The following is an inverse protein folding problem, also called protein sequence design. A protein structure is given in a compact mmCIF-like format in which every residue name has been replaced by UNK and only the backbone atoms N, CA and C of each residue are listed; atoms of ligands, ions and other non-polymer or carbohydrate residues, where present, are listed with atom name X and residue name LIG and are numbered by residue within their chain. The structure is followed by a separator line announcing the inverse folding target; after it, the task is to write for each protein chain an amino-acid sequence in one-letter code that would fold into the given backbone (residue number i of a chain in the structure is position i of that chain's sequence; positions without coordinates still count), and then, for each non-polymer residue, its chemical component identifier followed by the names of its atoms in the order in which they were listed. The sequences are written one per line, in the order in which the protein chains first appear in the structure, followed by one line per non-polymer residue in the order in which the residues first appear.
data_IF_596635686899
#
_entry.id   IF_596635686899
#
_cell.length_a   1.000
_cell.length_b   1.000
_cell.length_c   1.000
_cell.angle_alpha   90.00
_cell.angle_beta   90.00
_cell.angle_gamma   90.00
#
_symmetry.space_group_name_H-M   'P 1'
#
loop_
_entity.id
_entity.type
_entity.pdbx_description
1 polymer ?
#
# COMPACT_ATOMS: atom_id res chain seq x y z
N UNK A 1 -12.75 16.11 -6.08
CA UNK A 1 -11.77 15.26 -7.33
C UNK A 1 -11.19 14.23 -6.03
N UNK A 2 -11.49 13.11 -6.57
CA UNK A 2 -10.62 11.58 -5.70
C UNK A 2 -9.47 11.46 -6.40
N UNK A 3 -8.56 12.02 -5.66
CA UNK A 3 -7.07 11.75 -5.66
C UNK A 3 -6.67 10.38 -5.98
N UNK A 4 -6.33 9.69 -6.74
CA UNK A 4 -5.64 7.54 -6.92
C UNK A 4 -3.97 7.86 -6.56
N UNK A 5 -3.97 7.53 -5.67
CA UNK A 5 -2.79 6.72 -5.61
C UNK A 5 -1.75 5.79 -6.05
N UNK A 6 -0.73 5.87 -6.85
CA UNK A 6 -0.47 4.86 -7.45
C UNK A 6 1.04 4.56 -6.66
N UNK A 7 1.55 2.96 -6.37
CA UNK A 7 2.68 2.83 -5.37
C UNK A 7 3.02 1.69 -6.23
N UNK A 8 4.57 1.45 -6.04
CA UNK A 8 5.04 0.29 -6.51
C UNK A 8 5.82 -0.07 -4.83
N UNK A 9 5.48 -1.52 -4.69
CA UNK A 9 6.00 -2.29 -3.48
C UNK A 9 5.84 -3.24 -3.05
N UNK A 10 6.90 -4.22 -2.40
CA UNK A 10 7.33 -5.35 -1.82
C UNK A 10 6.23 -5.61 -0.60
N UNK A 11 5.31 -6.63 -0.93
CA UNK A 11 4.61 -7.30 -0.30
C UNK A 11 5.03 -8.12 1.01
N UNK A 12 4.91 -7.75 1.93
CA UNK A 12 5.69 -8.22 3.43
C UNK A 12 4.46 -8.87 4.28
N UNK A 13 3.08 -9.59 4.25
CA UNK A 13 2.62 -10.33 4.51
C UNK A 13 1.57 -9.60 4.99
N UNK A 14 0.27 -10.10 5.64
CA UNK A 14 -0.54 -10.16 6.53
C UNK A 14 -0.66 -9.79 8.31
N UNK A 15 -1.12 -8.54 8.13
CA UNK A 15 -1.54 -8.20 9.81
C UNK A 15 -2.75 -8.15 10.24
N UNK A 16 -3.33 -8.75 11.02
CA UNK A 16 -4.39 -8.45 11.38
C UNK A 16 -5.59 -8.97 10.24
N UNK A 17 -6.14 -7.94 9.88
CA UNK A 17 -7.46 -8.30 8.64
C UNK A 17 -6.43 -7.39 7.27
N UNK A 18 -5.37 -6.64 7.60
CA UNK A 18 -4.83 -5.75 6.44
C UNK A 18 -3.49 -6.56 5.95
N UNK A 19 -3.09 -6.16 4.51
CA UNK A 19 -2.43 -6.33 4.00
C UNK A 19 -1.39 -5.42 3.74
N UNK A 20 0.01 -5.83 4.19
CA UNK A 20 1.20 -4.88 4.41
C UNK A 20 1.84 -4.94 3.47
N UNK A 21 2.71 -3.38 2.85
CA UNK A 21 3.74 -3.34 2.13
C UNK A 21 4.90 -2.51 2.27
N UNK A 22 6.04 -3.02 2.45
CA UNK A 22 7.00 -2.13 2.27
C UNK A 22 7.18 -1.13 1.80
N UNK A 23 7.31 0.45 2.48
CA UNK A 23 7.16 1.68 2.21
C UNK A 23 8.05 2.50 3.04
N UNK A 24 8.93 3.37 2.61
CA UNK A 24 10.20 4.24 3.31
C UNK A 24 9.90 5.80 2.54
N UNK A 25 8.96 6.52 2.85
CA UNK A 25 9.06 7.85 2.06
C UNK A 25 7.99 8.40 2.98
N UNK A 26 7.38 9.89 2.32
CA UNK A 26 7.01 11.08 2.19
C UNK A 26 5.38 10.91 1.98
N UNK A 27 4.32 11.16 2.08
CA UNK A 27 2.98 11.45 1.74
C UNK A 27 2.53 12.68 2.00
N UNK A 28 2.25 13.81 1.43
CA UNK A 28 2.00 14.74 1.93
C UNK A 28 2.48 15.95 3.37
N UNK A 29 4.02 15.54 3.09
CA UNK A 29 4.91 15.93 4.43
C UNK A 29 4.72 14.99 5.17
N UNK A 30 4.32 13.83 5.73
CA UNK A 30 4.15 13.01 6.79
C UNK A 30 5.02 11.58 6.26
N UNK A 31 5.80 11.53 7.17
CA UNK A 31 6.50 10.31 6.98
C UNK A 31 6.01 9.52 7.16
N UNK A 32 6.15 8.02 6.38
CA UNK A 32 5.31 6.60 5.67
C UNK A 32 6.01 5.58 6.39
N UNK A 33 6.20 4.38 6.94
CA UNK A 33 6.90 3.66 7.36
C UNK A 33 6.40 2.26 6.85
N UNK A 34 5.25 2.51 6.14
CA UNK A 34 4.44 1.10 6.06
C UNK A 34 3.16 1.26 5.40
N UNK A 35 2.79 0.60 4.01
CA UNK A 35 1.21 0.91 3.79
C UNK A 35 0.73 -0.09 3.97
N UNK A 36 -0.54 -0.19 4.36
CA UNK A 36 -2.24 -1.31 4.70
C UNK A 36 -2.94 -0.87 3.53
N UNK A 37 -3.29 -2.55 3.35
CA UNK A 37 -5.12 -2.38 2.47
C UNK A 37 -5.69 -3.57 3.01
N UNK A 38 -7.03 -3.35 3.33
CA UNK A 38 -7.89 -4.65 2.84
C UNK A 38 -8.44 -5.60 3.00
N UNK A 39 -7.92 -5.80 1.01
CA UNK A 39 -8.13 -6.84 0.15
C UNK A 39 -7.19 -6.87 -0.84
N UNK A 40 -7.63 -8.13 -1.60
CA UNK A 40 -6.32 -8.31 -2.42
C UNK A 40 -6.23 -10.00 -2.16
N UNK A 41 -4.95 -10.70 -2.90
CA UNK A 41 -4.47 -11.76 -2.90
C UNK A 41 -3.10 -11.71 -3.35
N UNK A 42 -2.11 -11.56 -2.74
CA UNK A 42 -0.69 -11.39 -2.67
C UNK A 42 0.47 -12.26 -2.09
N UNK A 43 1.74 -12.59 -2.73
CA UNK A 43 2.67 -13.30 -3.19
C UNK A 43 3.70 -12.86 -1.71
N UNK A 44 3.92 -13.60 -0.59
CA UNK A 44 5.16 -12.88 -0.02
C UNK A 44 6.11 -12.36 -0.57
N UNK A 45 6.93 -11.08 -0.38
CA UNK A 45 7.95 -10.80 -0.65
C UNK A 45 8.14 -10.49 -2.40
N UNK A 46 7.08 -10.41 -3.16
CA UNK A 46 6.92 -10.39 -4.55
C UNK A 46 6.33 -8.96 -4.54
N UNK A 47 6.45 -7.74 -5.72
CA UNK A 47 6.33 -6.38 -5.62
C UNK A 47 5.14 -6.25 -6.75
N UNK A 48 4.24 -5.04 -6.49
CA UNK A 48 3.22 -4.69 -6.98
C UNK A 48 3.28 -3.54 -7.15
N UNK A 49 2.25 -3.57 -8.26
CA UNK A 49 1.87 -1.99 -8.68
C UNK A 49 0.75 -1.93 -8.27
N UNK A 50 0.65 -1.17 -6.99
CA UNK A 50 -1.02 -0.21 -6.19
C UNK A 50 -1.54 0.64 -6.45
N UNK A 51 -2.55 0.60 -7.02
CA UNK A 51 -3.76 2.01 -7.16
C UNK A 51 -4.82 2.32 -5.96
N UNK A 52 -4.61 2.92 -5.13
CA UNK A 52 -5.58 3.12 -3.63
C UNK A 52 -6.48 4.40 -4.26
N UNK A 53 -6.75 4.40 -3.35
CA UNK A 53 -8.47 5.50 -3.03
C UNK A 53 -8.56 5.29 -1.65
N UNK A 54 -9.35 6.60 -1.24
CA UNK A 54 -9.43 6.84 -0.27
C UNK A 54 -8.64 6.68 1.01
N UNK A 55 -7.34 7.26 0.91
CA UNK A 55 -6.03 7.22 1.91
C UNK A 55 -5.89 8.14 2.88
N UNK A 56 -5.67 7.46 3.99
CA UNK A 56 -5.52 8.26 5.73
C UNK A 56 -4.10 7.95 5.96
N UNK A 57 -3.36 8.92 6.68
CA UNK A 57 -2.28 8.59 7.67
C UNK A 57 -2.91 8.12 9.09
N UNK A 58 -2.25 7.31 9.56
CA UNK A 58 -2.81 7.01 10.95
C UNK A 58 -1.14 6.66 11.75
N UNK A 59 -0.95 7.18 12.99
CA UNK A 59 0.41 6.99 13.06
C UNK A 59 1.90 6.23 12.39
N UNK A 60 2.05 7.28 11.16
CA UNK A 60 3.00 7.07 10.17
C UNK A 60 2.72 5.73 9.45
N UNK A 61 1.75 5.34 9.56
CA UNK A 61 1.31 4.08 8.24
C UNK A 61 -0.21 4.56 7.59
N UNK A 62 0.32 4.78 6.20
CA UNK A 62 -0.32 5.08 5.12
C UNK A 62 -1.81 3.91 4.76
N UNK A 63 -2.81 4.09 5.45
CA UNK A 63 -4.10 3.22 5.33
C UNK A 63 -4.58 2.85 3.66
N UNK A 64 -5.10 2.86 2.53
CA UNK A 64 -5.60 2.73 1.71
C UNK A 64 -6.63 2.13 1.42
N UNK A 65 -7.62 2.38 0.58
CA UNK A 65 -8.84 1.40 -0.42
C UNK A 65 -8.14 1.01 -1.24
N UNK A 66 -7.89 -0.64 -1.86
CA UNK A 66 -7.42 -1.16 -3.00
C UNK A 66 -8.26 -1.00 -4.02
N UNK A 67 -8.06 -0.32 -4.50
CA UNK A 67 -8.76 -0.06 -6.45
C UNK A 67 -8.42 -1.12 -7.36
N UNK A 68 -7.09 -1.36 -7.43
CA UNK A 68 -6.58 -2.27 -8.64
C UNK A 68 -5.42 -2.67 -8.24
N UNK A 69 -4.35 -3.93 -8.09
CA UNK A 69 -3.35 -4.33 -8.41
C UNK A 69 -2.93 -5.30 -9.43
N UNK A 70 -1.39 -5.17 -9.66
CA UNK A 70 -0.51 -5.43 -10.67
C UNK A 70 0.45 -6.34 -10.68
N UNK A 71 0.66 -7.75 -10.07
CA UNK A 71 1.91 -7.93 -9.91
C UNK A 71 3.48 -7.07 -10.96
N UNK A 72 4.28 -6.99 -10.45
CA UNK A 72 5.33 -5.75 -11.36
C UNK A 72 5.99 -6.95 -11.81
N UNK A 73 6.20 -6.86 -13.51
CA UNK A 73 6.62 -7.99 -13.75
C UNK A 73 8.44 -7.88 -13.51
N UNK A 74 9.12 -8.85 -12.84
CA UNK A 74 10.81 -8.61 -13.16
C UNK A 74 11.49 -8.63 -14.60
#
# INVERSE_FOLDING_TARGET
MHKKLYLVSRYMGKEKTYHCFHFRGYYCGHYIRKVYVSCGNFDLGEEYILVLDSVKIENSLLLGQLVRFKKFPI
#
